data_IF_753296219893
#
_entry.id   IF_753296219893
#
_cell.length_a   1.000
_cell.length_b   1.000
_cell.length_c   1.000
_cell.angle_alpha   90.00
_cell.angle_beta   90.00
_cell.angle_gamma   90.00
#
_symmetry.space_group_name_H-M   'P 1'
#
loop_
_entity.id
_entity.type
_entity.pdbx_description
1 polymer ?
#
# COMPACT_ATOMS: atom_id res chain seq x y z
N UNK A 1 27.15 -9.55 -5.99
CA UNK A 1 25.46 -9.67 -5.80
C UNK A 1 24.97 -8.53 -5.15
N UNK A 2 23.62 -8.13 -6.03
CA UNK A 2 22.97 -6.81 -5.41
C UNK A 2 22.65 -6.99 -3.96
N UNK A 3 23.08 -5.98 -3.07
CA UNK A 3 22.81 -5.86 -2.16
C UNK A 3 20.96 -5.30 -1.81
N UNK A 4 20.09 -6.53 -1.50
CA UNK A 4 18.49 -5.40 -1.28
C UNK A 4 18.29 -5.83 0.94
N UNK A 5 18.05 -4.65 1.05
CA UNK A 5 17.69 -4.17 2.66
C UNK A 5 15.86 -3.55 2.46
N UNK A 6 15.25 -3.88 3.80
CA UNK A 6 14.22 -3.09 4.04
C UNK A 6 13.94 -2.50 4.72
N UNK A 7 13.75 -1.11 4.53
CA UNK A 7 13.81 -0.69 6.44
C UNK A 7 12.11 0.49 6.05
N UNK A 8 12.02 1.16 7.22
CA UNK A 8 11.00 1.83 7.45
C UNK A 8 11.59 2.92 6.60
N UNK A 9 10.56 4.06 5.98
CA UNK A 9 10.71 5.04 5.47
C UNK A 9 10.60 6.15 6.29
N UNK A 10 11.20 7.59 6.02
CA UNK A 10 11.66 8.54 6.72
C UNK A 10 11.18 9.53 5.70
N UNK A 11 11.06 10.67 6.66
CA UNK A 11 10.38 12.21 5.88
C UNK A 11 11.41 12.41 4.69
N UNK A 12 12.43 11.88 4.37
CA UNK A 12 12.89 12.61 3.51
C UNK A 12 12.83 11.58 1.91
N UNK A 13 12.38 10.30 2.33
CA UNK A 13 11.31 9.52 0.65
C UNK A 13 10.41 9.60 0.35
N UNK A 14 9.44 10.73 1.23
CA UNK A 14 8.55 11.20 0.26
C UNK A 14 8.63 11.43 -1.13
N UNK A 15 9.55 12.36 -1.73
CA UNK A 15 9.66 12.08 -3.17
C UNK A 15 9.75 10.65 -3.95
N UNK A 16 10.33 9.72 -3.33
CA UNK A 16 11.03 8.72 -3.87
C UNK A 16 9.28 7.95 -3.74
N UNK A 17 8.89 8.01 -2.81
CA UNK A 17 7.38 7.80 -2.49
C UNK A 17 6.36 8.02 -3.77
N UNK A 18 6.50 9.15 -3.59
CA UNK A 18 5.96 9.85 -4.84
C UNK A 18 5.87 9.52 -6.54
N UNK A 19 7.05 9.44 -6.55
CA UNK A 19 7.38 8.76 -7.97
C UNK A 19 7.32 7.61 -8.21
N UNK A 20 7.62 6.59 -7.50
CA UNK A 20 7.09 5.15 -7.63
C UNK A 20 5.39 5.06 -7.71
N UNK A 21 4.78 5.69 -6.65
CA UNK A 21 2.99 5.89 -7.35
C UNK A 21 2.93 6.55 -8.26
N UNK A 22 3.66 6.99 -8.72
CA UNK A 22 3.41 7.50 -10.16
C UNK A 22 3.37 6.50 -11.16
N UNK A 23 4.54 5.83 -10.99
CA UNK A 23 5.45 4.40 -11.66
C UNK A 23 4.10 3.91 -11.82
N UNK A 24 3.12 3.37 -10.48
CA UNK A 24 2.51 2.47 -10.17
C UNK A 24 1.26 2.54 -11.13
N UNK A 25 0.87 4.03 -10.60
CA UNK A 25 -0.05 4.24 -11.71
C UNK A 25 -0.27 4.16 -13.40
N UNK A 26 0.82 4.24 -13.46
CA UNK A 26 1.14 4.32 -15.33
C UNK A 26 1.15 2.93 -15.65
N UNK A 27 1.24 1.90 -14.74
CA UNK A 27 1.41 0.52 -14.53
C UNK A 27 0.00 0.11 -14.46
N UNK A 28 -0.79 0.39 -13.90
CA UNK A 28 -2.04 0.21 -13.66
C UNK A 28 -3.34 0.84 -14.91
N UNK A 29 -2.19 1.60 -16.10
CA UNK A 29 -2.90 1.88 -17.09
C UNK A 29 -3.85 3.53 -16.46
N UNK A 30 -4.05 4.09 -15.58
CA UNK A 30 -4.32 5.34 -15.11
C UNK A 30 -3.86 6.55 -15.93
N UNK A 31 -4.04 7.35 -16.08
CA UNK A 31 -3.55 8.82 -16.16
C UNK A 31 -2.83 9.29 -14.97
N UNK A 32 -1.51 9.68 -15.45
CA UNK A 32 -1.17 10.72 -13.99
C UNK A 32 -2.23 11.57 -13.44
N UNK A 33 -2.52 12.70 -14.43
CA UNK A 33 -3.77 13.20 -13.25
C UNK A 33 -4.52 12.71 -12.62
N UNK A 34 -4.66 11.20 -11.93
CA UNK A 34 -5.07 10.45 -11.17
C UNK A 34 -4.50 10.52 -9.88
N UNK A 35 -3.28 10.98 -9.92
CA UNK A 35 -1.94 11.02 -8.98
C UNK A 35 -2.37 12.51 -8.01
N UNK A 36 -3.09 12.33 -7.47
CA UNK A 36 -3.64 14.34 -6.95
C UNK A 36 -2.49 14.09 -5.95
N UNK A 37 -1.86 13.01 -4.90
CA UNK A 37 -0.68 13.10 -4.40
C UNK A 37 0.16 14.25 -4.31
N UNK A 38 0.88 14.41 -3.37
CA UNK A 38 2.13 15.60 -2.62
C UNK A 38 3.10 14.93 -2.39
N UNK A 39 4.11 15.88 -2.32
CA UNK A 39 5.48 15.05 -1.29
C UNK A 39 4.41 15.78 0.25
N UNK A 40 3.87 16.89 0.51
CA UNK A 40 3.58 17.50 1.23
C UNK A 40 2.40 16.36 1.90
N UNK A 41 1.72 15.73 1.72
CA UNK A 41 0.69 14.78 1.95
C UNK A 41 1.30 13.82 2.18
N UNK A 42 2.39 13.48 1.76
CA UNK A 42 3.02 12.13 2.37
C UNK A 42 4.25 12.27 3.40
N UNK A 43 4.66 13.37 4.00
CA UNK A 43 5.28 13.95 4.85
C UNK A 43 4.15 14.11 6.00
N UNK A 44 3.07 14.52 5.75
CA UNK A 44 2.18 14.52 6.71
C UNK A 44 0.91 13.24 7.65
N UNK A 45 1.19 12.76 6.41
CA UNK A 45 0.29 11.37 6.64
C UNK A 45 0.95 10.16 6.88
N UNK A 46 2.12 10.27 6.46
CA UNK A 46 3.15 8.84 6.99
C UNK A 46 3.59 9.30 7.97
N UNK A 47 4.35 10.36 8.54
CA UNK A 47 5.47 11.16 9.45
C UNK A 47 5.13 12.08 10.22
N UNK A 48 3.65 12.78 9.86
CA UNK A 48 2.94 13.47 11.23
C UNK A 48 3.34 12.72 12.11
N UNK A 49 2.29 13.97 13.46
CA UNK A 49 2.10 13.01 14.88
C UNK A 49 1.06 12.14 15.07
N UNK A 50 0.62 11.94 13.78
CA UNK A 50 -0.26 11.18 14.11
C UNK A 50 -0.88 10.21 12.69
N UNK A 51 0.24 9.74 12.50
CA UNK A 51 0.49 8.95 11.18
C UNK A 51 -0.79 8.44 10.65
N UNK A 52 -1.41 8.17 9.65
CA UNK A 52 -2.59 7.66 9.14
C UNK A 52 -2.24 6.45 8.20
N UNK A 53 -0.75 6.20 7.59
CA UNK A 53 -0.23 5.30 7.22
C UNK A 53 1.57 4.98 6.97
N UNK A 54 2.19 3.73 7.26
CA UNK A 54 3.09 3.47 7.26
C UNK A 54 3.92 3.07 5.97
N UNK A 55 5.06 2.98 5.98
CA UNK A 55 5.81 2.59 4.71
C UNK A 55 7.15 1.91 4.66
N UNK A 56 7.38 1.36 4.22
CA UNK A 56 8.58 0.54 3.94
C UNK A 56 9.37 0.99 2.39
N UNK A 57 10.30 1.21 3.08
CA UNK A 57 11.62 1.05 1.27
C UNK A 57 12.28 -0.57 1.17
N UNK A 58 11.90 -0.65 -0.45
CA UNK A 58 12.69 -1.63 -0.28
C UNK A 58 13.99 -1.00 -0.77
N UNK A 59 15.49 -1.22 -1.05
CA UNK A 59 16.18 -0.50 -1.25
C UNK A 59 17.54 -2.04 -2.46
N UNK A 60 17.70 -1.35 -3.24
CA UNK A 60 18.65 -2.33 -4.09
C UNK A 60 20.18 -1.32 -4.01
N UNK A 61 21.12 -1.84 -3.72
CA UNK A 61 22.37 -0.99 -3.48
C UNK A 61 22.37 0.04 -3.10
N UNK A 62 21.38 0.61 -2.17
CA UNK A 62 21.03 1.63 -1.53
C UNK A 62 20.32 2.58 -1.82
N UNK A 63 19.70 2.07 -3.18
CA UNK A 63 18.66 3.07 -3.66
C UNK A 63 17.27 2.58 -3.74
N UNK A 64 16.40 3.47 -3.62
CA UNK A 64 15.14 3.14 -2.99
C UNK A 64 14.44 2.54 -4.52
N UNK A 65 14.25 1.57 -4.44
CA UNK A 65 13.96 0.78 -5.63
C UNK A 65 12.63 0.08 -5.88
N UNK A 66 11.54 -0.13 -4.52
CA UNK A 66 10.59 -0.34 -4.04
C UNK A 66 9.96 -0.01 -2.94
N UNK A 67 8.82 0.09 -2.76
CA UNK A 67 7.86 0.47 -1.38
C UNK A 67 6.73 -0.13 -1.41
N UNK A 68 6.32 -0.59 0.24
CA UNK A 68 5.14 -0.64 0.22
C UNK A 68 4.19 0.63 1.65
N UNK A 69 2.91 0.93 1.46
CA UNK A 69 2.44 1.41 1.88
C UNK A 69 1.00 0.75 2.72
N UNK A 70 0.82 0.65 4.20
CA UNK A 70 0.20 -0.43 4.48
C UNK A 70 -0.56 0.38 5.87
N UNK A 71 -1.98 -0.10 6.20
CA UNK A 71 -2.13 0.95 7.53
C UNK A 71 -3.48 -0.10 7.63
N UNK A 72 -3.92 0.19 9.62
CA UNK A 72 -4.60 -0.19 10.10
C UNK A 72 -5.73 -0.54 9.52
N UNK A 73 -6.75 -1.97 9.60
CA UNK A 73 -7.98 -2.01 9.76
C UNK A 73 -8.61 -2.55 10.69
N UNK A 74 -9.83 -2.60 11.21
CA UNK A 74 -10.37 -3.61 11.75
C UNK A 74 -11.64 -4.61 11.46
N UNK A 75 -11.63 -6.06 12.21
CA UNK A 75 -12.90 -6.63 11.60
C UNK A 75 -13.38 -6.89 13.14
N UNK A 76 -14.57 -6.42 13.05
CA UNK A 76 -15.93 -6.99 14.04
C UNK A 76 -16.15 -8.25 14.24
N UNK A 77 -15.85 -8.80 12.95
CA UNK A 77 -16.78 -10.72 13.26
C UNK A 77 -14.96 -11.09 14.25
N UNK A 78 -13.89 -10.47 14.22
CA UNK A 78 -12.55 -11.18 14.45
C UNK A 78 -12.27 -10.54 16.03
N UNK A 79 -12.38 -9.50 15.93
CA UNK A 79 -12.63 -8.51 16.94
C UNK A 79 -11.15 -7.99 17.81
N UNK A 80 -10.55 -7.53 16.33
CA UNK A 80 -9.15 -7.56 15.91
C UNK A 80 -8.97 -6.67 14.93
N UNK A 81 -8.09 -6.19 15.26
CA UNK A 81 -6.82 -5.13 14.22
C UNK A 81 -7.11 -6.23 12.89
N UNK A 82 -6.50 -5.78 11.96
CA UNK A 82 -5.94 -5.84 10.76
C UNK A 82 -5.05 -5.33 10.30
N UNK A 83 -4.36 -5.49 8.78
CA UNK A 83 -3.46 -4.72 8.35
C UNK A 83 -4.08 -4.60 6.86
N UNK A 84 -3.96 -3.40 6.17
CA UNK A 84 -4.44 -3.18 4.60
C UNK A 84 -3.27 -2.90 4.29
N UNK A 85 -2.81 -3.48 3.12
CA UNK A 85 -1.57 -2.95 1.98
C UNK A 85 -2.26 -2.30 1.22
N UNK A 86 -2.22 -0.97 1.04
CA UNK A 86 -2.98 -0.09 -0.19
C UNK A 86 -2.10 -0.65 -1.30
N UNK A 87 -0.97 0.29 -1.54
CA UNK A 87 -0.04 -0.38 -2.27
C UNK A 87 1.42 -1.44 -2.43
N UNK A 88 1.76 -1.71 -2.99
CA UNK A 88 3.40 -2.34 -3.40
C UNK A 88 3.88 -2.46 -4.80
N UNK A 89 4.70 -1.42 -4.86
CA UNK A 89 5.07 -1.42 -5.99
C UNK A 89 7.00 -2.04 -5.95
N UNK A 90 7.39 -1.93 -7.09
CA UNK A 90 8.85 -2.05 -7.60
C UNK A 90 9.22 -2.30 -8.62
N UNK A 91 10.07 -1.44 -8.56
CA UNK A 91 10.28 -1.31 -10.30
C UNK A 91 11.36 -2.31 -11.54
N UNK A 92 10.84 -2.34 -12.16
CA UNK A 92 11.05 -3.03 -13.02
C UNK A 92 12.38 -4.10 -13.01
N UNK A 93 13.68 -3.05 -13.04
CA UNK A 93 15.07 -3.18 -12.82
C UNK A 93 15.31 -3.71 -12.06
N UNK A 94 14.25 -3.60 -10.63
CA UNK A 94 14.47 -4.55 -9.35
C UNK A 94 13.74 -5.88 -9.25
N UNK A 95 12.62 -6.03 -10.07
CA UNK A 95 12.06 -6.97 -10.24
C UNK A 95 12.96 -8.28 -10.17
N UNK A 96 12.43 -9.77 -9.75
CA UNK A 96 12.93 -10.79 -9.59
C UNK A 96 13.91 -10.89 -9.07
N UNK A 97 14.39 -9.65 -7.56
CA UNK A 97 15.29 -9.91 -6.73
C UNK A 97 14.90 -10.27 -5.55
N UNK A 98 13.40 -10.60 -5.45
CA UNK A 98 12.73 -10.78 -4.31
C UNK A 98 12.04 -9.64 -3.66
N UNK A 99 12.76 -8.45 -4.13
CA UNK A 99 12.51 -6.88 -3.24
C UNK A 99 10.93 -7.22 -2.74
N UNK A 100 9.56 -7.11 -3.50
CA UNK A 100 8.42 -7.40 -3.56
C UNK A 100 8.18 -8.32 -1.84
N UNK A 101 8.65 -9.71 -2.55
CA UNK A 101 8.00 -10.97 -1.50
C UNK A 101 8.65 -10.62 0.13
N UNK A 102 9.58 -10.11 -0.11
CA UNK A 102 11.04 -9.24 1.31
C UNK A 102 9.69 -8.36 1.89
N UNK A 103 9.14 -6.98 1.38
CA UNK A 103 8.41 -6.28 1.43
C UNK A 103 7.17 -6.65 1.99
N UNK A 104 6.57 -7.30 1.66
CA UNK A 104 5.14 -8.10 1.97
C UNK A 104 5.54 -8.96 3.32
N UNK A 105 6.32 -9.80 3.01
CA UNK A 105 7.07 -10.64 4.39
C UNK A 105 7.47 -9.89 5.45
N UNK A 106 8.11 -9.05 5.42
CA UNK A 106 8.42 -7.71 6.83
C UNK A 106 6.58 -7.25 7.46
N UNK A 107 5.91 -6.78 6.23
CA UNK A 107 4.92 -6.17 7.11
C UNK A 107 3.91 -7.56 7.65
N UNK A 108 3.78 -8.65 7.14
CA UNK A 108 3.35 -9.53 7.64
C UNK A 108 3.88 -9.99 9.08
N UNK A 109 4.92 -9.75 9.58
CA UNK A 109 6.09 -9.68 10.58
C UNK A 109 5.42 -8.80 11.40
N UNK A 110 5.20 -7.71 11.10
CA UNK A 110 4.28 -6.16 11.76
C UNK A 110 3.15 -7.03 11.94
N UNK A 111 2.42 -7.06 11.41
CA UNK A 111 1.14 -7.59 11.36
C UNK A 111 0.43 -8.36 12.54
N UNK A 112 1.80 -9.28 12.46
CA UNK A 112 1.92 -10.41 13.77
C UNK A 112 2.58 -10.06 14.95
N UNK A 113 3.10 -9.18 15.27
CA UNK A 113 3.60 -8.19 16.31
C UNK A 113 2.99 -7.75 17.09
N UNK A 114 2.10 -6.75 15.74
CA UNK A 114 0.97 -5.96 16.84
C UNK A 114 -0.62 -6.85 17.20
N UNK A 115 -0.05 -8.43 16.88
CA UNK A 115 -1.98 -9.13 17.08
C UNK A 115 -2.78 -8.78 16.03
N UNK A 116 -2.50 -8.33 14.87
CA UNK A 116 -3.44 -8.51 13.66
C UNK A 116 -3.40 -9.91 13.48
N UNK A 117 -4.97 -10.37 12.82
CA UNK A 117 -5.36 -11.22 12.51
C UNK A 117 -5.27 -11.78 11.14
N UNK A 118 -5.34 -10.80 9.96
CA UNK A 118 -5.15 -10.48 9.12
C UNK A 118 -4.66 -9.85 8.08
N UNK A 119 -4.13 -9.55 6.63
CA UNK A 119 -3.51 -9.00 5.53
C UNK A 119 -4.94 -8.85 4.44
N UNK A 120 -5.29 -7.76 4.43
CA UNK A 120 -5.99 -7.25 3.20
C UNK A 120 -5.64 -6.18 2.33
N UNK A 121 -5.59 -6.67 1.36
CA UNK A 121 -5.36 -5.88 -0.12
C UNK A 121 -6.18 -5.88 -1.11
N UNK A 122 -6.68 -4.96 -2.19
CA UNK A 122 -6.91 -5.33 -3.40
C UNK A 122 -6.05 -4.85 -4.37
N UNK A 123 -6.56 -5.70 -5.33
CA UNK A 123 -5.49 -5.61 -6.83
C UNK A 123 -6.63 -6.08 -7.69
N UNK A 124 -6.18 -5.19 -9.00
CA UNK A 124 -7.13 -5.32 -10.24
C UNK A 124 -6.91 -6.75 -11.31
N UNK A 125 -8.39 -6.79 -12.05
CA UNK A 125 -8.86 -8.08 -12.00
C UNK A 125 -7.72 -8.82 -13.01
N UNK A 126 -7.20 -7.81 -14.12
CA UNK A 126 -5.97 -8.02 -15.53
C UNK A 126 -4.68 -8.25 -14.70
N UNK A 127 -4.10 -7.60 -13.73
CA UNK A 127 -2.97 -7.62 -13.06
C UNK A 127 -2.53 -8.55 -12.72
N UNK A 128 -1.14 -8.96 -13.58
CA UNK A 128 -0.23 -10.39 -12.78
C UNK A 128 0.07 -10.42 -11.36
N UNK A 129 0.17 -9.26 -10.67
CA UNK A 129 0.42 -9.26 -9.40
C UNK A 129 -0.41 -10.11 -8.75
N UNK A 130 -1.60 -10.40 -9.45
CA UNK A 130 -2.65 -11.78 -8.43
C UNK A 130 -1.91 -13.09 -8.38
N UNK A 131 -1.21 -13.46 -9.26
CA UNK A 131 -0.46 -14.66 -9.31
C UNK A 131 0.52 -14.26 -8.05
N UNK A 132 1.62 -13.59 -7.93
CA UNK A 132 2.46 -12.96 -6.66
C UNK A 132 1.46 -13.35 -5.37
N UNK A 133 0.56 -12.43 -5.38
CA UNK A 133 -0.42 -12.39 -3.74
C UNK A 133 -0.82 -14.06 -3.48
N UNK A 134 -1.18 -14.91 -4.74
CA UNK A 134 -2.18 -16.14 -4.65
C UNK A 134 -0.79 -17.16 -3.95
N UNK A 135 0.62 -16.69 -4.72
CA UNK A 135 1.55 -17.59 -4.40
C UNK A 135 2.34 -16.84 -2.55
N UNK A 136 1.41 -16.40 -2.22
CA UNK A 136 2.15 -15.53 -1.05
C UNK A 136 0.74 -15.91 -0.16
N UNK A 137 0.00 -17.22 -0.39
CA UNK A 137 -1.25 -17.61 0.59
C UNK A 137 -2.56 -16.55 0.83
N UNK A 138 -2.39 -15.66 -0.02
CA UNK A 138 -3.56 -14.75 -0.22
C UNK A 138 -4.48 -15.48 -0.94
N UNK A 139 -5.90 -15.45 -0.54
CA UNK A 139 -6.81 -16.12 -1.23
C UNK A 139 -8.10 -14.72 -1.71
N UNK A 140 -8.47 -15.18 -2.66
CA UNK A 140 -8.98 -14.11 -3.35
C UNK A 140 -10.60 -14.17 -2.58
N UNK A 141 -11.45 -12.76 -2.44
CA UNK A 141 -12.58 -12.82 -1.53
C UNK A 141 -13.51 -12.49 -2.65
N UNK A 142 -13.99 -13.45 -3.48
CA UNK A 142 -14.75 -13.20 -5.17
C UNK A 142 -16.16 -12.94 -4.43
N UNK A 143 -16.92 -13.53 -3.71
CA UNK A 143 -18.00 -12.97 -2.82
C UNK A 143 -18.17 -11.25 -2.54
N UNK A 144 -17.20 -10.87 -2.48
CA UNK A 144 -17.04 -9.35 -2.14
C UNK A 144 -17.17 -8.31 -3.32
N UNK A 145 -17.32 -7.60 -3.01
CA UNK A 145 -17.00 -6.21 -4.23
C UNK A 145 -17.09 -4.72 -3.41
N UNK A 146 -16.25 -4.31 -4.02
CA UNK A 146 -15.58 -2.99 -3.67
C UNK A 146 -16.90 -2.05 -4.08
N UNK A 147 -16.88 -1.57 -2.74
CA UNK A 147 -17.68 0.07 -3.35
C UNK A 147 -16.99 0.72 -2.64
N UNK A 148 -16.97 2.29 -3.75
CA UNK A 148 -16.76 4.13 -3.57
C UNK A 148 -17.77 4.87 -3.28
N UNK A 149 -17.53 5.66 -2.53
CA UNK A 149 -18.27 7.32 -2.38
C UNK A 149 -17.12 8.01 -2.61
N UNK A 150 -17.11 8.94 -3.51
CA UNK A 150 -16.00 10.08 -3.58
C UNK A 150 -16.54 11.63 -4.20
N UNK A 151 -16.01 12.45 -3.97
CA UNK A 151 -16.41 14.09 -4.45
C UNK A 151 -17.80 14.37 -4.18
N UNK A 152 -19.13 14.77 -5.53
CA UNK A 152 -19.90 15.33 -5.06
C UNK A 152 -20.87 13.92 -4.24
N UNK A 153 -21.09 12.93 -4.31
CA UNK A 153 -21.68 11.85 -3.29
C UNK A 153 -21.10 11.75 -2.45
N UNK A 154 -20.04 12.17 -1.83
CA UNK A 154 -20.16 11.85 -0.65
C UNK A 154 -20.15 12.84 0.31
N UNK A 155 -20.21 14.48 -0.21
CA UNK A 155 -20.47 16.11 -0.10
C UNK A 155 -22.38 15.55 0.09
N UNK A 156 -22.65 15.35 -0.41
CA UNK A 156 -24.47 14.98 -0.28
C UNK A 156 -24.68 13.97 0.75
N UNK A 157 -24.36 13.01 0.66
CA UNK A 157 -24.54 12.12 2.06
C UNK A 157 -24.18 12.86 3.07
N UNK A 158 -22.97 13.52 3.33
CA UNK A 158 -22.55 13.90 4.74
C UNK A 158 -23.48 15.40 4.60
N UNK A 159 -24.56 15.69 4.13
CA UNK A 159 -25.42 17.01 4.62
C UNK A 159 -26.84 16.29 5.16
N UNK A 160 -26.69 15.04 5.10
CA UNK A 160 -28.07 14.38 5.29
C UNK A 160 -27.81 14.45 6.75
N UNK A 161 -26.69 14.09 7.30
CA UNK A 161 -26.27 14.04 8.91
C UNK A 161 -26.18 15.02 9.51
N UNK A 162 -26.97 16.36 8.57
CA UNK A 162 -26.99 17.40 9.71
C UNK A 162 -28.75 17.90 10.16
N UNK A 163 -29.49 16.96 9.15
CA UNK A 163 -30.59 17.32 9.23
C UNK A 163 -31.64 16.20 10.43
#
# INVERSE_FOLDING_TARGET
MASVRIRPAVPADARAILAMVRELATFEREPLSSVEASEADFRRDCFGTHPRCEVLIGEVDGTPEGFILFLHNYSTWLGRAGMHVEDLYVRDAARGLGLGRRLLADVARIARERACKRLDLAVLHWNPARQFYEQSGFTELSQWRPYRLAGEGLARLAAEAAA
#
